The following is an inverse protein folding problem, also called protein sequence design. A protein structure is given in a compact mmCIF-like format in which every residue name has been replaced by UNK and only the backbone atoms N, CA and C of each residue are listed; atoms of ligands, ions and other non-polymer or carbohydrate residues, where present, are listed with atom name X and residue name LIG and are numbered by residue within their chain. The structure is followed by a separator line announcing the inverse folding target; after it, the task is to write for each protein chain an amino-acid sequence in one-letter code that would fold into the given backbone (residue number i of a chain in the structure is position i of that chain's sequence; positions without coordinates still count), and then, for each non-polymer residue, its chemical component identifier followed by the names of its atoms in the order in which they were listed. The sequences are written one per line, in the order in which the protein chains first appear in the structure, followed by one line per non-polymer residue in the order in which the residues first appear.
data_IF_228780174931
#
_entry.id   IF_228780174931
#
_cell.length_a   1.000
_cell.length_b   1.000
_cell.length_c   1.000
_cell.angle_alpha   90.00
_cell.angle_beta   90.00
_cell.angle_gamma   90.00
#
_symmetry.space_group_name_H-M   'P 1'
#
loop_
_entity.id
_entity.type
_entity.pdbx_description
1 polymer ?
#
# COMPACT_ATOMS: atom_id res chain seq x y z
N UNK A 1 -0.36 -25.08 27.71
CA UNK A 1 -1.77 -24.77 27.53
C UNK A 1 -2.18 -26.02 27.52
N UNK A 2 -3.05 -26.28 28.42
CA UNK A 2 -4.12 -28.02 27.96
C UNK A 2 -5.37 -27.30 27.28
N UNK A 3 -5.50 -27.56 26.03
CA UNK A 3 -7.02 -26.99 25.32
C UNK A 3 -7.98 -28.29 26.42
N UNK A 4 -9.04 -27.67 26.68
CA UNK A 4 -10.30 -28.24 27.13
C UNK A 4 -11.73 -27.91 26.26
N UNK A 5 -11.95 -29.13 25.91
CA UNK A 5 -13.22 -29.23 24.64
C UNK A 5 -14.61 -28.35 25.65
N UNK A 6 -15.32 -27.81 24.74
CA UNK A 6 -16.82 -26.94 25.28
C UNK A 6 -17.43 -28.20 25.06
N UNK A 7 -18.45 -29.19 25.63
CA UNK A 7 -18.89 -30.75 26.09
C UNK A 7 -20.11 -30.66 24.68
N UNK A 8 -20.02 -30.49 23.60
CA UNK A 8 -20.84 -30.73 22.31
C UNK A 8 -20.17 -31.13 21.20
N UNK A 9 -19.26 -30.56 20.68
CA UNK A 9 -18.92 -30.25 19.58
C UNK A 9 -17.59 -30.57 18.90
N UNK A 10 -16.39 -31.67 20.06
CA UNK A 10 -15.20 -31.40 19.56
C UNK A 10 -14.53 -30.70 19.40
N UNK A 11 -13.48 -31.19 18.35
CA UNK A 11 -12.02 -29.74 18.41
C UNK A 11 -12.38 -29.03 17.58
N UNK A 12 -12.67 -27.75 17.24
CA UNK A 12 -12.83 -26.63 16.11
C UNK A 12 -11.80 -25.98 16.05
N UNK A 13 -11.28 -25.90 15.14
CA UNK A 13 -10.02 -25.11 14.39
C UNK A 13 -10.10 -23.39 14.82
N UNK A 14 -11.37 -23.28 14.86
CA UNK A 14 -11.79 -21.72 15.16
C UNK A 14 -11.86 -21.35 16.76
N UNK A 15 -12.58 -22.49 17.49
CA UNK A 15 -12.15 -22.26 18.91
C UNK A 15 -10.71 -22.26 19.56
N UNK A 16 -9.65 -23.10 18.67
CA UNK A 16 -8.66 -23.43 19.42
C UNK A 16 -7.61 -21.97 18.98
N UNK A 17 -7.98 -21.32 17.80
CA UNK A 17 -7.62 -20.25 16.76
C UNK A 17 -7.98 -18.84 17.83
N UNK A 18 -9.45 -18.69 18.33
CA UNK A 18 -9.72 -17.72 19.17
C UNK A 18 -9.01 -17.44 20.96
N UNK A 19 -8.65 -18.95 21.19
CA UNK A 19 -7.79 -19.27 22.42
C UNK A 19 -6.49 -18.84 22.17
N UNK A 20 -5.82 -19.15 21.10
CA UNK A 20 -4.57 -18.48 20.62
C UNK A 20 -4.37 -16.60 20.39
N UNK A 21 -4.75 -16.45 19.96
CA UNK A 21 -4.66 -14.98 19.48
C UNK A 21 -5.58 -13.82 20.67
N UNK A 22 -6.14 -14.52 22.07
CA UNK A 22 -6.99 -14.04 23.09
C UNK A 22 -7.59 -13.24 23.16
N UNK A 23 -8.38 -12.46 24.11
CA UNK A 23 -9.55 -11.44 24.17
C UNK A 23 -9.27 -10.24 23.29
N UNK A 24 -8.00 -9.72 23.15
CA UNK A 24 -7.50 -8.55 22.29
C UNK A 24 -8.14 -8.28 20.97
N UNK A 25 -8.54 -9.15 20.57
CA UNK A 25 -9.05 -8.85 18.94
C UNK A 25 -10.69 -8.08 18.50
N UNK A 26 -11.05 -7.39 19.75
CA UNK A 26 -12.39 -7.09 19.66
C UNK A 26 -11.90 -5.49 18.86
N UNK A 27 -12.02 -5.47 17.67
CA UNK A 27 -11.98 -4.57 16.78
C UNK A 27 -10.98 -4.49 15.25
N UNK A 28 -9.81 -5.82 15.51
CA UNK A 28 -9.07 -6.26 14.54
C UNK A 28 -9.46 -6.29 12.93
N UNK A 29 -9.25 -5.76 12.32
CA UNK A 29 -9.67 -5.16 11.04
C UNK A 29 -9.79 -6.05 9.45
N UNK A 30 -10.18 -7.65 10.02
CA UNK A 30 -10.76 -8.75 9.08
C UNK A 30 -11.12 -8.33 7.95
N UNK A 31 -11.92 -7.48 8.16
CA UNK A 31 -12.29 -6.96 6.82
C UNK A 31 -12.03 -6.67 5.80
N UNK A 32 -11.03 -5.72 6.23
CA UNK A 32 -9.91 -5.08 5.16
C UNK A 32 -9.01 -5.70 4.62
N UNK A 33 -8.26 -6.65 5.61
CA UNK A 33 -6.85 -7.44 5.28
C UNK A 33 -7.55 -8.41 4.35
N UNK A 34 -8.98 -9.26 4.43
CA UNK A 34 -9.29 -10.32 3.77
C UNK A 34 -10.43 -10.64 2.73
N UNK A 35 -11.52 -9.63 3.19
CA UNK A 35 -12.46 -8.87 2.09
C UNK A 35 -12.19 -8.64 0.69
N UNK A 36 -10.80 -8.41 0.99
CA UNK A 36 -10.29 -7.34 -0.89
C UNK A 36 -10.13 -8.43 -2.04
N UNK A 37 -10.26 -8.33 -2.85
CA UNK A 37 -9.94 -9.03 -4.02
C UNK A 37 -8.36 -8.47 -4.16
N UNK A 38 -7.29 -8.69 -3.25
CA UNK A 38 -6.00 -8.59 -3.28
C UNK A 38 -5.25 -10.06 -3.72
N UNK A 39 -4.08 -9.99 -3.89
CA UNK A 39 -3.49 -11.21 -4.01
C UNK A 39 -2.63 -12.13 -2.67
N UNK A 40 -3.69 -13.19 -2.51
CA UNK A 40 -3.54 -14.25 -1.14
C UNK A 40 -2.22 -13.85 -0.34
N UNK A 41 -0.83 -13.61 -0.68
CA UNK A 41 0.25 -13.56 -0.59
C UNK A 41 0.41 -11.99 0.32
N UNK A 42 -0.29 -11.18 -0.64
CA UNK A 42 -0.50 -9.50 -0.05
C UNK A 42 -1.11 -9.70 0.98
N UNK A 43 -2.36 -10.31 1.30
CA UNK A 43 -3.56 -10.19 2.05
C UNK A 43 -2.95 -11.08 3.55
N UNK A 44 -2.20 -11.69 3.08
CA UNK A 44 -1.26 -12.59 4.60
C UNK A 44 0.16 -11.84 5.31
N UNK A 45 0.22 -10.97 4.41
CA UNK A 45 1.59 -10.19 4.17
C UNK A 45 1.21 -9.05 5.00
N UNK A 46 -0.10 -8.61 5.03
CA UNK A 46 -0.71 -7.01 5.54
C UNK A 46 -1.47 -8.29 6.89
N UNK A 47 -1.83 -8.79 7.29
CA UNK A 47 -2.40 -9.71 8.54
C UNK A 47 -1.15 -10.37 9.44
N UNK A 48 0.28 -10.17 8.39
CA UNK A 48 1.29 -10.54 9.53
C UNK A 48 1.79 -9.17 10.18
N UNK A 49 2.00 -8.22 9.17
CA UNK A 49 2.23 -6.95 9.72
C UNK A 49 1.45 -6.59 10.76
N UNK A 50 -0.15 -6.37 10.33
CA UNK A 50 -1.07 -5.95 11.78
C UNK A 50 -1.46 -6.89 13.11
N UNK A 51 -0.76 -7.89 12.92
CA UNK A 51 -0.26 -8.76 14.40
C UNK A 51 1.02 -8.24 14.83
N UNK A 52 1.83 -7.44 13.99
CA UNK A 52 2.80 -7.26 14.16
C UNK A 52 3.98 -8.26 14.68
N UNK A 53 4.22 -8.91 13.49
CA UNK A 53 5.08 -10.42 12.92
C UNK A 53 5.82 -10.14 12.24
N UNK A 54 6.11 -9.07 11.27
CA UNK A 54 6.40 -8.71 10.08
C UNK A 54 7.67 -8.81 10.54
N UNK A 55 9.23 -9.39 9.80
CA UNK A 55 10.49 -9.90 9.88
C UNK A 55 11.12 -8.16 9.71
N UNK A 56 10.89 -7.27 10.32
CA UNK A 56 11.23 -6.04 10.55
C UNK A 56 12.69 -5.70 11.45
N UNK A 57 13.63 -5.56 11.19
CA UNK A 57 14.92 -5.12 12.21
C UNK A 57 14.68 -5.39 13.97
N UNK A 58 13.40 -4.39 14.25
CA UNK A 58 12.78 -4.59 15.67
C UNK A 58 12.54 -5.59 16.19
N UNK A 59 11.62 -6.46 15.14
CA UNK A 59 11.33 -7.64 15.41
C UNK A 59 12.15 -8.92 15.32
N UNK A 60 13.25 -8.78 14.63
CA UNK A 60 14.43 -9.58 14.45
C UNK A 60 14.80 -9.70 15.93
N UNK A 61 14.95 -8.21 16.35
CA UNK A 61 16.12 -7.95 17.87
C UNK A 61 15.32 -8.72 18.58
N UNK A 62 13.92 -8.48 18.75
CA UNK A 62 12.75 -9.67 19.93
C UNK A 62 13.63 -10.95 19.54
N UNK A 63 13.65 -11.63 18.66
CA UNK A 63 14.14 -13.20 18.44
C UNK A 63 15.95 -13.19 18.29
N UNK A 64 16.59 -12.04 18.88
CA UNK A 64 18.20 -12.12 19.27
C UNK A 64 18.74 -12.47 17.75
N UNK A 65 18.20 -12.16 16.83
CA UNK A 65 19.23 -11.92 15.70
C UNK A 65 19.68 -10.30 15.88
N UNK A 66 20.75 -10.14 15.95
CA UNK A 66 21.40 -8.89 16.13
C UNK A 66 22.22 -8.45 14.40
N UNK A 67 21.43 -7.41 14.34
CA UNK A 67 21.83 -6.45 12.64
C UNK A 67 21.98 -4.55 13.43
N UNK A 68 21.94 -4.25 12.21
CA UNK A 68 22.48 -2.57 12.55
C UNK A 68 20.95 -2.76 12.64
N UNK A 69 20.32 -1.51 13.51
CA UNK A 69 18.96 -1.03 13.35
C UNK A 69 19.15 0.55 12.92
N UNK A 70 18.81 0.24 11.70
CA UNK A 70 18.28 1.22 10.55
C UNK A 70 17.61 0.73 9.64
N UNK A 71 16.66 1.61 8.88
CA UNK A 71 15.33 1.28 8.11
C UNK A 71 16.28 1.31 6.90
N UNK A 72 16.24 0.30 5.87
CA UNK A 72 16.91 0.21 4.94
C UNK A 72 16.25 1.20 3.35
N UNK A 73 15.24 1.70 3.83
CA UNK A 73 14.62 2.76 2.74
C UNK A 73 15.11 4.21 2.91
N UNK A 74 15.20 4.93 4.83
CA UNK A 74 16.04 6.14 4.50
C UNK A 74 17.06 6.27 4.69
N UNK A 75 17.43 4.96 5.69
CA UNK A 75 18.99 5.01 5.74
C UNK A 75 18.94 6.06 7.33
N UNK A 76 18.43 6.14 7.94
CA UNK A 76 18.45 7.18 8.67
C UNK A 76 18.02 7.09 10.60
N UNK A 77 16.76 6.19 10.18
CA UNK A 77 16.49 6.00 11.77
C UNK A 77 16.23 4.25 12.01
N UNK A 78 15.85 3.65 13.00
CA UNK A 78 15.74 2.06 13.32
C UNK A 78 14.10 1.72 12.95
N UNK A 79 14.17 0.65 12.10
CA UNK A 79 13.50 0.24 11.47
C UNK A 79 12.29 -0.44 12.02
N UNK A 80 11.49 -0.47 12.78
CA UNK A 80 9.78 -0.71 12.75
C UNK A 80 9.34 -1.33 11.42
N UNK A 81 8.06 -1.63 11.97
CA UNK A 81 6.82 -1.72 10.89
C UNK A 81 6.15 -0.53 11.00
N UNK A 82 5.90 0.09 11.26
CA UNK A 82 5.41 1.46 11.51
C UNK A 82 6.00 2.60 10.91
N UNK A 83 7.17 2.57 11.43
CA UNK A 83 8.15 3.69 10.92
C UNK A 83 8.01 3.34 9.24
N UNK A 84 8.57 2.13 8.82
CA UNK A 84 9.20 1.43 7.84
C UNK A 84 7.87 1.75 6.75
N UNK A 85 6.40 1.62 7.22
CA UNK A 85 5.47 1.35 6.22
C UNK A 85 4.94 2.84 6.25
N UNK A 86 4.67 3.50 7.14
CA UNK A 86 3.84 4.40 7.87
C UNK A 86 4.72 5.95 7.75
N UNK A 87 6.16 5.70 8.58
CA UNK A 87 6.59 7.39 9.15
C UNK A 87 8.15 7.62 8.47
N UNK A 88 8.62 6.57 7.58
CA UNK A 88 9.20 6.94 6.67
C UNK A 88 9.54 7.79 5.85
N UNK A 89 10.33 8.90 5.55
CA UNK A 89 10.29 9.88 4.70
C UNK A 89 9.80 9.44 3.76
N UNK A 90 10.53 8.21 2.75
CA UNK A 90 10.24 8.06 1.39
C UNK A 90 8.73 7.61 1.42
N UNK A 91 8.14 6.32 3.09
CA UNK A 91 6.60 6.48 2.87
C UNK A 91 5.65 7.18 2.57
N UNK A 92 6.23 8.54 3.74
CA UNK A 92 5.08 9.54 3.71
C UNK A 92 5.09 9.92 1.98
N UNK A 93 6.08 9.90 1.32
CA UNK A 93 5.92 11.02 0.22
C UNK A 93 5.08 10.32 -0.64
N UNK A 94 5.16 8.59 -0.65
CA UNK A 94 3.98 7.89 -1.36
C UNK A 94 2.49 7.55 -0.61
N UNK A 95 2.37 8.07 0.18
CA UNK A 95 1.17 8.33 1.11
C UNK A 95 0.88 9.52 0.81
N UNK A 96 1.50 10.44 0.73
CA UNK A 96 0.86 12.31 0.46
C UNK A 96 0.81 12.18 -1.10
N UNK A 97 1.62 11.53 -1.88
CA UNK A 97 0.93 11.36 -3.29
C UNK A 97 -0.41 10.87 -3.95
N UNK A 98 -0.82 9.50 -2.77
CA UNK A 98 -1.24 9.19 -3.34
C UNK A 98 -2.92 9.34 -2.95
N UNK A 99 -2.74 9.77 -1.23
CA UNK A 99 -3.69 10.85 -0.66
C UNK A 99 -4.28 11.92 -1.61
N UNK A 100 -3.18 12.72 -2.20
CA UNK A 100 -3.36 13.87 -3.34
C UNK A 100 -4.25 13.51 -4.44
N UNK A 101 -3.86 12.07 -4.90
CA UNK A 101 -4.44 11.71 -6.02
C UNK A 101 -6.26 12.09 -5.66
N UNK A 102 -6.99 11.27 -4.52
CA UNK A 102 -7.73 11.37 -4.02
C UNK A 102 -8.72 12.20 -3.90
N UNK A 103 -7.97 13.55 -3.42
CA UNK A 103 -8.21 14.74 -3.21
C UNK A 103 -8.37 14.96 -1.12
N UNK A 104 -7.81 13.52 -0.52
CA UNK A 104 -7.88 13.74 0.94
C UNK A 104 -6.81 13.73 1.65
N UNK A 105 -6.99 15.48 2.89
CA UNK A 105 -6.12 15.24 3.93
C UNK A 105 -6.49 14.58 4.45
N UNK A 106 -5.26 13.61 4.82
CA UNK A 106 -5.18 12.55 5.81
C UNK A 106 -4.21 13.20 7.15
N UNK A 107 -4.78 12.73 8.42
CA UNK A 107 -2.94 12.27 9.30
C UNK A 107 -2.99 10.85 9.45
N UNK A 108 -1.66 10.82 9.50
CA UNK A 108 -1.26 9.38 9.17
C UNK A 108 -1.26 9.05 10.78
N UNK A 109 -2.12 7.82 11.06
CA UNK A 109 -2.25 7.12 11.85
C UNK A 109 -0.77 6.43 12.81
N UNK A 110 -0.57 6.32 14.46
CA UNK A 110 0.86 6.72 15.02
C UNK A 110 1.03 5.07 14.42
N UNK A 111 -0.05 4.02 13.89
CA UNK A 111 0.28 2.47 13.60
C UNK A 111 -0.52 1.93 12.74
N UNK A 112 -0.10 0.98 11.87
CA UNK A 112 -0.50 0.47 11.18
C UNK A 112 -1.89 -0.59 11.05
N UNK A 113 -1.45 -1.09 12.73
CA UNK A 113 -3.26 -1.45 13.22
C UNK A 113 -4.72 -0.01 12.93
N UNK A 114 -3.97 0.84 13.58
CA UNK A 114 -4.94 2.30 13.55
C UNK A 114 -5.02 2.67 12.11
N UNK A 115 -4.18 2.70 11.04
CA UNK A 115 -4.42 2.69 9.58
C UNK A 115 -5.59 2.08 8.88
N UNK A 116 -5.43 0.40 9.19
CA UNK A 116 -6.24 -0.62 8.68
C UNK A 116 -8.01 -0.02 9.41
N UNK A 117 -8.02 0.10 10.79
CA UNK A 117 -8.98 0.50 11.45
C UNK A 117 -9.53 1.49 10.92
N UNK A 118 -9.21 2.52 10.47
CA UNK A 118 -9.75 3.81 9.99
C UNK A 118 -9.96 3.84 8.81
N UNK A 119 -9.51 3.21 7.73
CA UNK A 119 -9.50 2.76 6.57
C UNK A 119 -10.89 2.65 6.12
N UNK A 120 -11.90 2.59 6.77
CA UNK A 120 -13.27 1.93 6.64
C UNK A 120 -13.95 2.92 5.72
N UNK A 121 -13.35 4.59 5.07
CA UNK A 121 -14.32 5.49 4.53
C UNK A 121 -15.17 4.52 3.43
N UNK A 122 -16.35 5.06 2.74
CA UNK A 122 -16.95 4.36 1.96
C UNK A 122 -16.54 5.68 0.99
N UNK A 123 -15.83 6.02 -0.07
CA UNK A 123 -15.75 7.29 -1.29
C UNK A 123 -16.98 6.61 -2.05
N UNK A 124 -17.75 6.98 -1.72
CA UNK A 124 -19.46 7.25 -2.89
C UNK A 124 -19.22 5.64 -3.57
N UNK A 125 -20.22 5.88 -4.21
CA UNK A 125 -20.89 4.54 -5.04
C UNK A 125 -19.96 4.67 -6.85
N UNK A 126 -18.67 5.14 -6.74
CA UNK A 126 -17.93 5.50 -7.73
C UNK A 126 -17.17 3.99 -7.93
N UNK A 127 -17.04 3.66 -8.14
CA UNK A 127 -15.35 2.83 -9.16
C UNK A 127 -14.12 2.94 -8.34
N UNK A 128 -13.63 4.37 -8.11
CA UNK A 128 -12.73 4.87 -7.21
C UNK A 128 -12.70 4.12 -5.59
N UNK A 129 -14.19 4.02 -5.28
CA UNK A 129 -13.96 3.13 -3.96
C UNK A 129 -13.37 1.89 -3.92
N UNK A 130 -13.47 1.20 -5.03
CA UNK A 130 -12.78 0.12 -5.16
C UNK A 130 -10.84 0.07 -4.68
N UNK A 131 -10.55 1.01 -5.83
CA UNK A 131 -9.41 1.41 -5.66
C UNK A 131 -8.89 2.07 -4.18
N UNK A 132 -9.57 2.59 -3.84
CA UNK A 132 -9.43 3.11 -2.70
C UNK A 132 -8.74 1.95 -1.15
N UNK A 133 -9.88 0.92 -1.42
CA UNK A 133 -9.41 -0.10 -0.29
C UNK A 133 -8.23 -1.49 -0.87
N UNK A 134 -7.60 -0.94 -2.31
CA UNK A 134 -6.53 -1.52 -2.42
C UNK A 134 -5.08 -1.37 -1.92
N UNK A 135 -5.47 0.46 -2.22
CA UNK A 135 -4.42 1.11 -2.07
C UNK A 135 -3.72 0.96 -0.84
N UNK A 136 -4.32 0.70 0.20
CA UNK A 136 -3.37 0.36 1.58
C UNK A 136 -2.55 -0.62 1.32
N UNK A 137 -3.07 -1.70 0.95
CA UNK A 137 -2.22 -3.34 0.65
C UNK A 137 -1.29 -2.96 -0.14
N UNK A 138 -1.33 -2.40 -1.84
CA UNK A 138 -0.46 -2.37 -2.34
C UNK A 138 0.77 -1.23 -2.19
N UNK A 139 0.41 -0.13 -1.58
CA UNK A 139 1.60 0.55 -1.07
C UNK A 139 2.53 -0.09 -0.24
N UNK A 140 1.97 -0.64 1.55
CA UNK A 140 2.43 -1.39 2.38
C UNK A 140 3.27 -2.61 1.63
N UNK A 141 3.16 -2.85 0.29
CA UNK A 141 3.53 -4.29 -0.35
C UNK A 141 4.87 -3.57 -1.09
N UNK A 142 4.63 -2.30 -1.48
CA UNK A 142 5.85 -2.16 -2.51
C UNK A 142 7.01 -1.89 -1.76
N UNK A 143 6.23 -1.07 -0.67
CA UNK A 143 7.43 -0.28 -0.02
C UNK A 143 8.20 -1.76 1.02
N UNK A 144 7.54 -2.93 1.28
CA UNK A 144 8.20 -4.02 1.83
C UNK A 144 9.14 -4.85 0.59
N UNK A 145 9.04 -5.17 -0.71
CA UNK A 145 9.66 -5.20 -1.62
C UNK A 145 10.69 -4.20 -1.60
N UNK A 146 10.69 -3.27 -1.95
CA UNK A 146 11.41 -2.59 -2.16
C UNK A 146 12.70 -2.27 -1.32
N UNK A 147 12.26 -2.30 0.52
CA UNK A 147 13.37 -3.10 1.80
C UNK A 147 13.39 -4.03 1.47
N UNK A 148 13.37 -4.93 0.68
CA UNK A 148 14.03 -6.89 0.97
C UNK A 148 14.66 -6.35 -0.72
N UNK A 149 14.26 -5.58 -1.77
CA UNK A 149 15.82 -5.73 -2.81
C UNK A 149 16.55 -4.72 -2.77
N UNK A 150 16.46 -3.75 -1.40
CA UNK A 150 18.00 -3.21 -1.00
C UNK A 150 18.64 -4.09 0.12
N UNK A 151 17.46 -4.75 1.20
CA UNK A 151 18.43 -5.74 1.92
C UNK A 151 19.09 -7.31 1.42
N UNK A 152 18.48 -7.19 0.40
CA UNK A 152 19.11 -8.80 -0.17
C UNK A 152 19.53 -8.84 -1.59
N UNK A 153 19.16 -7.62 -1.99
CA UNK A 153 19.48 -7.74 -3.88
C UNK A 153 20.43 -6.67 -3.94
N UNK A 154 20.73 -6.13 -3.20
CA UNK A 154 21.72 -4.57 -3.28
C UNK A 154 20.89 -3.73 -4.54
N UNK A 155 19.60 -3.91 -4.62
CA UNK A 155 19.16 -3.00 -5.60
C UNK A 155 18.32 -2.14 -4.83
N UNK A 156 18.43 -0.55 -5.08
CA UNK A 156 17.58 0.05 -4.51
C UNK A 156 17.12 1.14 -6.06
N UNK A 157 15.45 1.46 -5.93
CA UNK A 157 14.96 2.13 -6.83
C UNK A 157 15.06 3.76 -6.62
N UNK A 158 14.62 4.79 -7.38
CA UNK A 158 14.69 5.90 -6.96
C UNK A 158 13.41 6.49 -6.88
N UNK A 159 13.08 7.20 -6.37
CA UNK A 159 11.73 7.88 -5.64
C UNK A 159 10.67 7.95 -6.89
N UNK A 160 11.21 8.68 -7.79
CA UNK A 160 10.46 8.20 -9.41
C UNK A 160 9.88 7.07 -9.36
N UNK A 161 11.17 5.97 -9.58
CA UNK A 161 10.56 4.63 -10.18
C UNK A 161 9.83 3.74 -9.03
N UNK A 162 9.66 4.22 -7.47
CA UNK A 162 9.27 3.73 -6.63
C UNK A 162 7.98 4.47 -7.06
N UNK A 163 7.92 5.23 -7.08
CA UNK A 163 6.02 5.76 -7.40
C UNK A 163 5.44 5.10 -8.43
N UNK A 164 6.65 4.63 -10.15
CA UNK A 164 6.04 4.28 -11.10
C UNK A 164 5.98 2.63 -10.48
N UNK A 165 6.76 2.27 -10.16
CA UNK A 165 6.57 1.09 -9.18
C UNK A 165 5.20 0.34 -8.67
N UNK A 166 5.10 1.46 -8.19
CA UNK A 166 3.47 1.70 -7.16
C UNK A 166 1.92 1.37 -8.10
N UNK A 167 2.29 2.92 -9.00
CA UNK A 167 1.50 2.45 -9.87
C UNK A 167 1.22 1.24 -10.93
N UNK A 168 1.93 1.01 -11.55
CA UNK A 168 2.27 -0.23 -12.52
C UNK A 168 1.54 -1.53 -11.48
N UNK A 169 1.87 -1.79 -10.03
CA UNK A 169 1.07 -2.57 -9.35
C UNK A 169 0.12 -2.45 -9.44
N UNK A 170 -0.79 -1.72 -8.90
CA UNK A 170 -1.93 -1.37 -8.58
C UNK A 170 -2.69 -1.80 -9.67
N UNK A 171 -2.12 -1.48 -11.14
CA UNK A 171 -2.85 -1.37 -12.10
C UNK A 171 -2.71 -2.85 -12.63
N UNK A 172 -1.63 -3.60 -12.14
CA UNK A 172 -1.72 -5.11 -12.58
C UNK A 172 -2.62 -5.48 -11.99
N UNK A 173 -2.97 -5.31 -10.47
CA UNK A 173 -3.98 -5.86 -9.42
C UNK A 173 -5.16 -5.79 -10.38
N UNK A 174 -5.79 -4.12 -10.99
CA UNK A 174 -6.83 -4.03 -11.52
C UNK A 174 -7.34 -4.66 -13.04
N UNK A 175 -6.41 -4.88 -13.55
CA UNK A 175 -7.05 -5.93 -14.87
C UNK A 175 -6.71 -7.14 -14.12
N UNK A 176 -6.16 -7.58 -13.42
CA UNK A 176 -6.16 -9.46 -12.97
C UNK A 176 -7.63 -9.41 -12.34
N UNK A 177 -7.91 -8.51 -11.57
CA UNK A 177 -9.28 -8.72 -11.05
C UNK A 177 -10.25 -8.58 -12.08
N UNK A 178 -10.07 -8.54 -13.72
CA UNK A 178 -11.24 -8.23 -14.75
C UNK A 178 -12.31 -7.11 -14.44
N UNK A 179 -12.00 -6.11 -13.24
CA UNK A 179 -12.75 -4.97 -13.22
C UNK A 179 -13.09 -3.77 -13.82
N UNK A 180 -11.87 -3.05 -14.68
CA UNK A 180 -11.49 -2.62 -15.75
C UNK A 180 -10.58 -2.73 -16.66
N UNK A 181 -10.79 -2.59 -18.35
CA UNK A 181 -9.31 -2.28 -18.60
C UNK A 181 -9.73 -0.90 -18.96
N UNK A 182 -8.27 -0.18 -18.38
CA UNK A 182 -7.86 0.91 -19.05
C UNK A 182 -7.24 0.67 -19.81
N UNK A 183 -7.38 1.47 -21.30
CA UNK A 183 -6.69 1.64 -22.24
C UNK A 183 -5.00 1.72 -22.36
N UNK A 184 -4.86 2.69 -21.46
CA UNK A 184 -3.52 2.94 -21.07
C UNK A 184 -3.12 3.27 -19.56
N UNK A 185 -1.83 3.74 -19.47
CA UNK A 185 -1.57 3.79 -18.17
C UNK A 185 -2.04 5.40 -17.63
N UNK A 186 -2.27 5.67 -18.63
CA UNK A 186 -2.37 7.47 -18.94
C UNK A 186 -4.18 7.85 -18.40
N UNK A 187 -5.08 6.79 -19.06
CA UNK A 187 -6.29 6.86 -18.78
C UNK A 187 -6.46 6.40 -16.95
N UNK A 188 -6.17 5.70 -16.83
CA UNK A 188 -5.82 5.03 -15.03
C UNK A 188 -5.87 6.49 -14.39
N UNK A 189 -4.62 7.41 -14.66
CA UNK A 189 -4.35 9.00 -14.21
C UNK A 189 -4.91 9.60 -13.96
N UNK A 190 -5.29 10.10 -15.65
CA UNK A 190 -6.80 10.59 -15.98
C UNK A 190 -7.74 10.49 -15.22
N UNK A 191 -8.08 9.39 -15.25
CA UNK A 191 -9.32 8.68 -14.09
C UNK A 191 -9.30 9.12 -12.97
N UNK A 192 -8.24 9.02 -12.07
CA UNK A 192 -8.19 9.70 -10.61
C UNK A 192 -8.02 10.74 -10.13
N UNK A 193 -7.34 11.61 -11.62
CA UNK A 193 -7.37 13.30 -11.56
C UNK A 193 -8.63 13.87 -11.61
N UNK A 194 -9.61 13.14 -12.01
CA UNK A 194 -10.97 13.80 -12.08
C UNK A 194 -11.70 14.13 -10.50
N UNK A 195 -11.24 13.34 -9.84
CA UNK A 195 -11.52 13.78 -8.05
C UNK A 195 -11.02 15.29 -8.49
N UNK A 196 -10.21 15.77 -8.85
CA UNK A 196 -9.44 17.14 -8.72
C UNK A 196 -10.35 17.86 -9.41
N UNK A 197 -11.19 17.99 -10.22
CA UNK A 197 -11.73 18.80 -10.89
C UNK A 197 -12.93 19.39 -10.57
N UNK A 198 -13.48 18.38 -9.59
CA UNK A 198 -14.69 18.76 -8.97
C UNK A 198 -14.96 18.82 -7.83
N UNK A 199 -13.23 19.28 -6.83
CA UNK A 199 -13.79 20.27 -5.56
C UNK A 199 -13.40 21.92 -5.82
N UNK A 200 -14.36 22.48 -5.62
CA UNK A 200 -14.07 23.89 -5.72
C UNK A 200 -12.70 24.64 -5.82
N UNK A 201 -12.88 25.82 -6.63
CA UNK A 201 -11.59 26.11 -7.35
C UNK A 201 -11.08 27.33 -5.80
N UNK A 202 -10.92 27.21 -4.67
CA UNK A 202 -10.72 27.79 -3.55
C UNK A 202 -10.10 26.86 -2.17
N UNK A 203 -10.11 25.70 -2.68
CA UNK A 203 -9.26 24.55 -1.84
C UNK A 203 -7.80 24.38 -2.72
N UNK A 204 -6.78 25.29 -3.38
CA UNK A 204 -5.91 24.58 -3.94
C UNK A 204 -4.66 24.46 -3.52
N UNK A 205 -4.23 23.79 -2.20
CA UNK A 205 -2.69 23.57 -2.23
C UNK A 205 -2.21 22.11 -2.53
N UNK A 206 -2.48 21.37 -3.90
CA UNK A 206 -1.92 20.00 -4.23
C UNK A 206 -0.73 20.67 -6.03
N UNK A 207 -0.16 21.65 -5.61
CA UNK A 207 0.61 21.64 -6.94
C UNK A 207 1.44 20.53 -7.09
N UNK A 208 2.15 20.06 -6.03
CA UNK A 208 3.04 18.87 -5.77
C UNK A 208 2.55 18.05 -6.49
N UNK A 209 1.68 17.68 -6.85
CA UNK A 209 0.97 16.24 -7.12
C UNK A 209 0.45 16.10 -8.68
N UNK A 210 0.40 17.65 -9.04
CA UNK A 210 -0.05 17.74 -10.36
C UNK A 210 1.27 18.01 -11.70
N UNK A 211 2.51 18.40 -10.63
CA UNK A 211 3.58 18.65 -11.55
C UNK A 211 4.18 17.25 -11.60
N UNK A 212 3.82 16.18 -10.82
CA UNK A 212 4.70 14.71 -10.74
C UNK A 212 3.77 14.33 -11.61
N UNK A 213 2.35 14.14 -11.77
CA UNK A 213 1.39 13.38 -13.22
C UNK A 213 1.70 14.23 -14.19
N UNK A 214 2.09 15.32 -14.25
CA UNK A 214 2.34 16.09 -16.06
C UNK A 214 3.80 15.32 -15.74
N UNK A 215 4.75 15.22 -15.17
CA UNK A 215 6.47 14.67 -15.69
C UNK A 215 5.83 12.96 -15.81
N UNK A 216 5.14 12.12 -15.26
CA UNK A 216 5.01 11.50 -15.48
C UNK A 216 4.30 11.38 -16.94
N UNK A 217 3.21 11.88 -17.64
CA UNK A 217 2.61 11.94 -18.61
C UNK A 217 4.02 12.14 -19.81
N UNK A 218 4.70 13.07 -19.27
CA UNK A 218 5.98 13.27 -20.37
C UNK A 218 6.57 12.65 -20.52
N UNK A 219 6.63 11.51 -19.96
CA UNK A 219 7.70 10.51 -19.68
C UNK A 219 7.21 9.29 -20.32
N UNK A 220 5.83 9.03 -20.12
CA UNK A 220 5.14 7.82 -20.60
C UNK A 220 5.23 8.16 -22.40
N UNK A 221 4.91 9.56 -22.82
CA UNK A 221 4.36 10.17 -24.03
C UNK A 221 6.15 10.45 -24.77
N UNK A 222 7.45 10.35 -23.91
CA UNK A 222 8.50 10.84 -24.80
C UNK A 222 8.95 9.42 -24.87
N UNK A 223 8.82 8.22 -24.02
CA UNK A 223 8.79 6.44 -24.39
C UNK A 223 8.32 6.20 -25.20
N UNK A 224 6.48 6.23 -25.69
CA UNK A 224 5.66 5.52 -26.71
C UNK A 224 6.50 6.21 -27.86
N UNK A 225 6.91 7.99 -28.02
CA UNK A 225 7.31 7.91 -29.26
C UNK A 225 8.67 7.78 -29.72
N UNK A 226 9.21 7.06 -28.69
CA UNK A 226 10.66 6.19 -28.94
C UNK A 226 10.92 5.70 -29.43
N UNK A 227 9.72 4.20 -28.86
CA UNK A 227 9.03 2.87 -29.04
C UNK A 227 8.24 2.71 -30.74
N UNK A 228 8.10 3.98 -31.34
CA UNK A 228 7.06 4.14 -32.26
C UNK A 228 7.46 5.42 -33.26
N UNK A 229 8.69 4.83 -34.10
CA UNK A 229 10.03 5.66 -34.58
C UNK A 229 9.16 6.10 -36.39
N UNK A 230 7.62 5.69 -36.72
CA UNK A 230 7.32 5.90 -37.87
C UNK A 230 6.07 6.90 -37.95
N UNK A 231 6.10 8.13 -36.76
CA UNK A 231 5.27 8.73 -37.05
C UNK A 231 6.28 10.39 -37.29
N UNK A 232 7.40 9.96 -37.74
CA UNK A 232 8.26 11.02 -38.19
C UNK A 232 8.58 11.46 -39.95
N UNK A 233 7.71 11.51 -40.43
CA UNK A 233 7.01 12.03 -41.90
C UNK A 233 5.92 12.08 -42.46
N UNK A 234 5.28 13.31 -41.83
CA UNK A 234 4.90 14.38 -42.92
C UNK A 234 4.69 15.49 -42.36
#
# INVERSE_FOLDING_TARGET
MCWIPREENGFMVNDYYRILVGPTIYGFPWRIIWKQKIPSRVAFFVWTIALGKCLTVDNLWKMKVWILDWCYICKSNGESVDHLLLHCPVAMDLWSMVLGLFGVTWVMPHTVLGLLGCWQGSFGHHWNGYIWFIVPHCLMWCLWRERNSRCFEDFERSILDLKLFLFRTLLDWLFALQKQSFPSFIDFLDSCNFCIWYIDPLYAPCVLGCSFLISIKLITYQKKKADNPREKTT
#
